data_IF_878516949827
#
_entry.id   IF_878516949827
#
_cell.length_a   1.000
_cell.length_b   1.000
_cell.length_c   1.000
_cell.angle_alpha   90.00
_cell.angle_beta   90.00
_cell.angle_gamma   90.00
#
_symmetry.space_group_name_H-M   'P 1'
#
loop_
_entity.id
_entity.type
_entity.pdbx_description
1 polymer ?
#
# COMPACT_ATOMS: atom_id res chain seq x y z
N UNK A 1 -12.59 -18.06 -18.46
CA UNK A 1 -11.93 -18.69 -17.43
C UNK A 1 -13.14 -19.13 -16.39
N UNK A 2 -12.81 -20.42 -15.50
CA UNK A 2 -13.61 -21.06 -14.87
C UNK A 2 -14.41 -19.89 -13.32
N UNK A 3 -15.82 -20.03 -13.56
CA UNK A 3 -16.16 -19.19 -11.98
C UNK A 3 -15.60 -19.60 -11.03
N UNK A 4 -15.17 -21.22 -11.19
CA UNK A 4 -14.56 -21.88 -9.51
C UNK A 4 -13.23 -21.20 -9.27
N UNK A 5 -12.62 -20.29 -9.98
CA UNK A 5 -11.70 -19.76 -9.77
C UNK A 5 -12.11 -18.04 -9.36
N UNK A 6 -13.36 -17.86 -8.66
CA UNK A 6 -14.10 -16.40 -8.34
C UNK A 6 -13.40 -15.95 -7.15
N UNK A 7 -12.07 -15.04 -7.39
CA UNK A 7 -11.30 -14.29 -5.75
C UNK A 7 -10.23 -15.37 -5.88
N UNK A 8 -9.56 -15.96 -6.51
CA UNK A 8 -8.77 -17.25 -6.04
C UNK A 8 -7.77 -16.91 -5.05
N UNK A 9 -7.99 -17.55 -4.66
CA UNK A 9 -6.97 -18.04 -2.99
C UNK A 9 -5.60 -18.52 -4.19
N UNK A 10 -4.47 -18.48 -3.25
CA UNK A 10 -2.96 -18.72 -3.03
C UNK A 10 -3.15 -20.53 -3.12
N UNK A 11 -2.27 -21.21 -4.23
CA UNK A 11 -2.20 -22.55 -4.37
C UNK A 11 -1.23 -23.05 -3.27
N UNK A 12 -1.27 -24.11 -2.77
CA UNK A 12 -0.35 -24.65 -1.93
C UNK A 12 1.18 -24.56 -2.59
N UNK A 13 1.50 -24.44 -3.73
CA UNK A 13 2.90 -23.64 -4.80
C UNK A 13 2.71 -22.16 -4.46
N UNK A 14 1.88 -21.44 -4.46
CA UNK A 14 1.84 -20.12 -4.27
C UNK A 14 2.42 -19.69 -2.49
N UNK A 15 1.62 -20.38 -1.73
CA UNK A 15 2.24 -20.26 -0.51
C UNK A 15 3.60 -21.21 0.20
N UNK A 16 4.36 -21.60 -0.59
CA UNK A 16 5.69 -22.12 -0.66
C UNK A 16 6.97 -20.86 -1.01
N UNK A 17 6.12 -20.47 -2.02
CA UNK A 17 7.01 -19.18 -2.60
C UNK A 17 6.89 -18.28 -1.38
N UNK A 18 5.38 -17.62 -0.75
CA UNK A 18 5.58 -16.62 0.44
C UNK A 18 6.40 -17.28 1.62
N UNK A 19 6.27 -18.51 1.50
CA UNK A 19 7.19 -19.19 3.25
C UNK A 19 8.92 -18.21 2.46
N UNK A 20 9.15 -18.82 1.28
CA UNK A 20 10.56 -18.54 1.03
C UNK A 20 11.13 -16.94 0.76
N UNK A 21 9.84 -16.08 0.38
CA UNK A 21 9.93 -14.46 0.38
C UNK A 21 9.85 -14.29 1.65
N UNK A 22 8.94 -14.75 3.11
CA UNK A 22 9.09 -14.64 3.92
C UNK A 22 10.22 -14.70 5.10
N UNK A 23 11.19 -15.77 4.94
CA UNK A 23 12.50 -16.37 5.27
C UNK A 23 13.57 -14.90 4.42
N UNK A 24 13.41 -14.80 3.36
CA UNK A 24 14.37 -13.77 2.50
C UNK A 24 14.20 -12.27 3.07
N UNK A 25 13.01 -11.81 3.72
CA UNK A 25 12.61 -10.36 4.22
C UNK A 25 12.99 -10.20 5.42
N UNK A 26 12.96 -11.48 6.42
CA UNK A 26 13.57 -11.37 7.66
C UNK A 26 14.80 -11.58 7.74
N UNK A 27 15.21 -12.19 7.01
CA UNK A 27 16.87 -12.46 6.64
C UNK A 27 17.35 -11.30 6.54
N UNK A 28 17.10 -10.56 5.16
CA UNK A 28 17.61 -9.24 5.11
C UNK A 28 17.43 -7.88 5.53
N UNK A 29 16.61 -8.02 7.02
CA UNK A 29 16.37 -6.95 8.07
C UNK A 29 15.21 -6.09 7.79
N UNK A 30 14.99 -6.48 6.10
CA UNK A 30 14.05 -5.13 5.75
C UNK A 30 12.20 -5.36 6.46
N UNK A 31 12.33 -6.84 6.87
CA UNK A 31 10.73 -6.70 7.82
C UNK A 31 10.65 -5.68 8.75
N UNK A 32 11.82 -5.34 9.13
CA UNK A 32 12.11 -4.55 10.43
C UNK A 32 11.60 -3.44 9.84
N UNK A 33 12.06 -2.43 8.48
CA UNK A 33 12.44 -0.99 7.74
C UNK A 33 10.47 -1.08 7.13
N UNK A 34 9.82 -2.20 6.86
CA UNK A 34 8.77 -1.20 6.42
C UNK A 34 7.60 -0.69 7.46
N UNK A 35 7.19 0.26 7.12
CA UNK A 35 6.66 1.05 7.88
C UNK A 35 4.91 0.76 7.77
N UNK A 36 4.69 0.11 6.52
CA UNK A 36 2.94 0.10 5.77
C UNK A 36 3.37 -1.21 4.95
N UNK A 37 2.29 -1.49 5.02
CA UNK A 37 1.98 -2.70 3.86
C UNK A 37 0.66 -2.53 2.86
N UNK A 38 0.56 -2.29 2.17
CA UNK A 38 -0.22 -2.17 0.58
C UNK A 38 -0.72 -3.04 0.06
N UNK A 39 -1.81 -3.95 0.15
CA UNK A 39 -2.10 -4.78 -0.28
C UNK A 39 -3.48 -4.33 -1.30
N UNK A 40 -3.52 -4.75 -2.77
CA UNK A 40 -4.83 -4.88 -3.43
C UNK A 40 -5.80 -5.78 -2.72
N UNK A 41 -6.86 -5.54 -3.03
CA UNK A 41 -8.48 -6.19 -2.03
C UNK A 41 -8.46 -7.52 -2.52
N UNK A 42 -8.16 -8.16 -3.04
CA UNK A 42 -8.06 -9.44 -4.02
C UNK A 42 -7.31 -10.91 -2.85
N UNK A 43 -8.01 -11.97 -2.44
CA UNK A 43 -8.06 -12.57 -1.63
C UNK A 43 -6.11 -13.18 -1.93
N UNK A 44 -5.89 -13.68 -3.19
CA UNK A 44 -4.55 -13.99 -3.05
C UNK A 44 -3.34 -13.12 -3.03
N UNK A 45 -3.55 -11.67 -2.67
CA UNK A 45 -2.65 -10.39 -2.75
C UNK A 45 -2.95 -10.41 -1.15
N UNK A 46 -4.28 -10.29 -0.62
CA UNK A 46 -3.98 -10.18 0.60
C UNK A 46 -3.26 -11.45 1.50
N UNK A 47 -3.02 -12.60 1.04
CA UNK A 47 -2.67 -14.02 1.91
C UNK A 47 -1.50 -13.59 1.14
N UNK A 48 -0.89 -13.23 0.36
CA UNK A 48 0.58 -12.97 -0.15
C UNK A 48 1.06 -11.93 0.99
N UNK A 49 0.39 -10.95 0.93
CA UNK A 49 0.85 -9.81 2.20
C UNK A 49 1.03 -10.24 3.28
N UNK A 50 -0.17 -10.62 4.11
CA UNK A 50 0.11 -11.13 5.74
C UNK A 50 1.07 -12.41 5.50
N UNK A 51 1.12 -13.23 4.67
CA UNK A 51 1.86 -14.44 4.84
C UNK A 51 3.58 -14.22 4.27
N UNK A 52 4.08 -13.11 4.16
CA UNK A 52 5.46 -12.56 4.03
C UNK A 52 5.79 -11.58 5.33
N UNK A 53 4.96 -10.46 5.23
CA UNK A 53 4.68 -9.53 6.32
C UNK A 53 3.97 -9.17 7.50
N UNK A 54 3.15 -9.87 7.51
CA UNK A 54 2.32 -9.86 8.97
C UNK A 54 3.48 -10.95 10.18
N UNK A 55 2.51 -10.82 11.52
CA UNK A 55 3.63 -11.40 12.06
C UNK A 55 3.47 -13.14 12.90
N UNK A 56 4.29 -13.33 13.73
CA UNK A 56 4.73 -14.51 14.14
C UNK A 56 2.98 -15.41 14.38
N UNK A 57 3.39 -16.60 14.51
CA UNK A 57 2.55 -17.58 15.15
C UNK A 57 1.10 -17.02 15.79
N UNK A 58 -0.30 -16.49 15.79
CA UNK A 58 -0.95 -16.21 16.70
C UNK A 58 -1.20 -16.96 17.82
N UNK A 59 -0.82 -16.40 19.18
CA UNK A 59 -1.10 -17.32 20.25
C UNK A 59 -2.33 -17.07 21.34
N UNK A 60 -3.10 -17.68 22.01
CA UNK A 60 -3.89 -16.99 22.89
C UNK A 60 -3.64 -16.54 24.06
N UNK A 61 -3.87 -15.35 23.73
CA UNK A 61 -3.80 -14.34 25.46
C UNK A 61 -4.10 -13.11 24.85
N UNK A 62 -3.44 -12.79 23.31
CA UNK A 62 -2.93 -11.74 22.44
C UNK A 62 -4.06 -10.59 22.68
N UNK A 63 -4.20 -9.76 23.10
CA UNK A 63 -5.32 -8.92 23.12
C UNK A 63 -5.53 -7.82 21.72
N UNK A 64 -5.10 -8.18 20.69
CA UNK A 64 -5.56 -7.48 19.22
C UNK A 64 -6.13 -8.72 18.29
N UNK A 65 -6.69 -8.09 17.09
CA UNK A 65 -7.24 -8.84 16.56
C UNK A 65 -5.87 -9.56 15.06
N UNK A 66 -6.16 -10.88 15.17
CA UNK A 66 -5.31 -11.24 14.37
C UNK A 66 -5.37 -10.57 12.95
N UNK A 67 -4.13 -11.07 11.91
CA UNK A 67 -4.31 -10.37 11.01
C UNK A 67 -4.80 -11.04 9.81
N UNK A 68 -4.20 -12.44 10.06
CA UNK A 68 -5.24 -13.48 9.33
C UNK A 68 -5.78 -14.62 10.06
N UNK A 69 -7.28 -15.12 10.18
CA UNK A 69 -7.26 -16.11 10.86
C UNK A 69 -7.25 -17.37 10.25
N UNK A 70 -7.10 -18.39 10.92
CA UNK A 70 -6.83 -19.63 10.65
C UNK A 70 -7.69 -19.84 9.47
N UNK A 71 -7.11 -20.79 8.63
CA UNK A 71 -7.69 -21.37 7.20
C UNK A 71 -8.24 -20.25 6.72
N UNK A 72 -7.82 -19.29 6.74
CA UNK A 72 -8.43 -18.19 5.69
C UNK A 72 -8.57 -18.58 4.22
N UNK A 73 -9.59 -18.53 3.63
CA UNK A 73 -9.88 -19.30 2.18
C UNK A 73 -9.42 -20.25 1.76
N UNK A 74 -9.61 -21.22 2.88
CA UNK A 74 -9.26 -22.68 2.88
C UNK A 74 -7.39 -23.30 2.68
N UNK A 75 -6.81 -22.07 3.02
CA UNK A 75 -5.14 -22.36 3.05
C UNK A 75 -4.72 -23.04 3.66
N UNK A 76 -5.28 -23.67 4.99
CA UNK A 76 -4.85 -24.92 5.77
C UNK A 76 -3.23 -24.17 6.29
N UNK A 77 -3.81 -22.66 6.29
CA UNK A 77 -2.69 -21.77 7.70
C UNK A 77 -3.03 -21.69 8.77
N UNK A 78 -1.73 -21.77 9.82
CA UNK A 78 -2.57 -21.10 10.67
C UNK A 78 -2.73 -19.22 11.00
N UNK A 79 -3.34 -19.10 12.15
CA UNK A 79 -3.50 -17.78 12.41
C UNK A 79 -2.12 -17.21 12.62
N UNK A 80 -2.31 -16.19 11.83
CA UNK A 80 -1.19 -14.78 11.54
C UNK A 80 -1.39 -13.36 12.56
N UNK A 81 -0.33 -13.26 13.24
CA UNK A 81 -0.58 -12.17 14.16
C UNK A 81 -0.35 -10.50 14.05
N UNK A 82 -1.66 -9.81 14.27
CA UNK A 82 -1.03 -8.59 13.76
C UNK A 82 -0.06 -7.28 14.53
N UNK A 83 0.28 -8.27 15.83
CA UNK A 83 1.21 -8.00 16.41
C UNK A 83 3.00 -8.27 16.04
N UNK A 84 3.87 -7.19 16.14
CA UNK A 84 5.08 -6.84 15.81
C UNK A 84 5.20 -6.74 14.02
N UNK A 85 4.49 -6.36 13.30
CA UNK A 85 4.00 -5.95 11.93
C UNK A 85 3.81 -4.76 11.72
N UNK A 86 4.28 -4.15 10.42
CA UNK A 86 3.64 -2.75 10.12
C UNK A 86 2.07 -2.57 9.94
N UNK A 87 1.23 -1.85 9.40
CA UNK A 87 -0.23 -1.69 9.49
C UNK A 87 -0.23 -2.02 7.79
N UNK A 88 -1.55 -2.45 7.80
CA UNK A 88 -2.37 -3.09 6.53
C UNK A 88 -3.24 -2.32 5.95
N UNK A 89 -3.07 -1.53 4.65
CA UNK A 89 -4.27 -0.84 4.17
C UNK A 89 -4.34 -1.98 2.70
N UNK A 90 -5.74 -1.85 2.41
CA UNK A 90 -6.49 -2.32 1.28
C UNK A 90 -6.69 -1.18 0.53
N UNK A 91 -6.49 -1.52 -1.07
CA UNK A 91 -6.21 -0.32 -1.79
C UNK A 91 -6.93 -0.94 -3.11
N UNK A 92 -7.73 -0.32 -3.54
CA UNK A 92 -8.92 -0.73 -4.61
C UNK A 92 -7.96 -0.28 -6.26
N UNK A 93 -7.41 0.43 -6.28
CA UNK A 93 -6.58 1.20 -7.41
C UNK A 93 -5.29 0.12 -7.74
N UNK A 94 -4.46 -0.79 -7.36
CA UNK A 94 -3.93 -1.93 -7.00
C UNK A 94 -4.41 -2.66 -7.63
N UNK A 95 -5.40 -2.80 -7.75
CA UNK A 95 -5.99 -4.44 -8.47
C UNK A 95 -5.30 -4.91 -9.35
N UNK A 96 -5.54 -6.04 -10.03
CA UNK A 96 -4.94 -6.42 -11.54
C UNK A 96 -6.05 -6.42 -12.54
N UNK A 97 -6.33 -5.89 -13.43
CA UNK A 97 -7.02 -6.01 -14.25
C UNK A 97 -8.37 -5.91 -14.46
N UNK A 98 -9.59 -5.12 -14.34
CA UNK A 98 -10.71 -5.55 -14.21
C UNK A 98 -11.27 -6.03 -15.23
N UNK A 99 -12.61 -6.73 -14.85
CA UNK A 99 -13.83 -7.07 -15.32
C UNK A 99 -13.46 -8.83 -16.15
N UNK A 100 -13.98 -9.41 -16.73
CA UNK A 100 -14.12 -10.26 -17.47
C UNK A 100 -13.66 -12.00 -16.65
N UNK A 101 -12.31 -11.51 -15.54
CA UNK A 101 -11.82 -13.09 -15.21
C UNK A 101 -12.38 -12.85 -13.92
N UNK A 102 -13.45 -13.69 -13.19
CA UNK A 102 -13.78 -13.91 -11.81
C UNK A 102 -12.54 -14.09 -10.93
N UNK A 103 -11.76 -14.64 -11.26
CA UNK A 103 -10.16 -14.54 -10.59
C UNK A 103 -10.14 -12.77 -10.28
N UNK A 104 -10.38 -12.25 -11.08
CA UNK A 104 -9.97 -10.50 -10.60
C UNK A 104 -11.16 -9.96 -9.74
N UNK A 105 -12.38 -10.58 -9.66
CA UNK A 105 -13.64 -10.12 -8.88
C UNK A 105 -13.07 -10.22 -7.53
N UNK A 106 -13.33 -9.22 -6.68
CA UNK A 106 -13.11 -9.51 -4.92
C UNK A 106 -14.48 -9.91 -4.70
N UNK A 107 -14.24 -10.41 -3.43
CA UNK A 107 -15.13 -10.36 -2.67
C UNK A 107 -16.13 -9.08 -1.73
N UNK A 108 -17.31 -9.20 -1.22
CA UNK A 108 -17.41 -7.95 -0.50
C UNK A 108 -16.54 -7.92 0.78
N UNK A 109 -16.31 -6.45 1.02
CA UNK A 109 -15.66 -6.53 2.29
C UNK A 109 -16.18 -7.08 3.47
N UNK A 110 -17.06 -7.20 3.90
CA UNK A 110 -18.49 -7.64 5.04
C UNK A 110 -17.56 -9.32 5.34
N UNK A 111 -17.12 -9.86 3.91
CA UNK A 111 -16.69 -11.41 4.01
C UNK A 111 -15.16 -11.23 4.28
N UNK A 112 -14.59 -9.94 4.03
CA UNK A 112 -12.94 -10.37 4.03
C UNK A 112 -12.71 -9.87 5.72
N UNK A 113 -13.75 -8.95 6.56
CA UNK A 113 -13.51 -8.37 7.91
C UNK A 113 -12.98 -9.62 8.71
N UNK A 114 -13.79 -10.61 8.74
CA UNK A 114 -14.05 -12.05 9.61
C UNK A 114 -12.55 -12.53 8.81
N UNK A 115 -12.27 -12.86 7.84
CA UNK A 115 -11.00 -13.36 7.40
C UNK A 115 -9.41 -12.56 7.69
N UNK A 116 -9.37 -11.18 7.70
CA UNK A 116 -8.59 -10.40 7.85
C UNK A 116 -9.11 -9.54 8.64
N UNK A 117 -9.21 -9.61 10.07
CA UNK A 117 -9.76 -8.44 11.26
C UNK A 117 -8.80 -7.24 11.34
N UNK A 118 -7.30 -7.51 10.80
CA UNK A 118 -6.28 -6.24 10.99
C UNK A 118 -6.10 -5.57 10.05
N UNK A 119 -6.41 -6.28 8.59
CA UNK A 119 -6.35 -5.29 7.49
C UNK A 119 -7.14 -4.16 7.26
N UNK A 120 -6.86 -3.10 7.12
CA UNK A 120 -7.43 -1.60 6.83
C UNK A 120 -8.76 -1.63 5.93
N UNK A 121 -9.41 -1.56 5.68
CA UNK A 121 -10.12 -1.64 4.42
C UNK A 121 -11.42 0.12 4.53
N UNK A 122 -10.87 1.01 5.17
CA UNK A 122 -11.45 2.31 5.06
C UNK A 122 -11.48 2.74 3.81
N UNK A 123 -10.78 2.91 3.10
CA UNK A 123 -10.07 3.13 1.90
C UNK A 123 -11.26 2.44 0.91
N UNK A 124 -12.01 1.59 0.76
CA UNK A 124 -13.02 1.06 -0.40
C UNK A 124 -14.24 1.11 0.45
N UNK A 125 -14.57 2.26 -1.16
CA UNK A 125 -15.86 2.80 -0.25
C UNK A 125 -17.33 2.41 -0.42
N UNK A 126 -17.66 0.98 -1.33
CA UNK A 126 -18.31 -0.29 -1.43
C UNK A 126 -18.24 -1.29 -0.87
N UNK A 127 -19.21 -2.15 -0.32
CA UNK A 127 -18.86 -3.33 0.40
C UNK A 127 -18.62 -4.48 -0.99
N UNK A 128 -19.77 -4.61 -2.08
CA UNK A 128 -19.85 -4.97 -3.13
C UNK A 128 -18.83 -4.47 -3.75
N UNK A 129 -18.50 -5.93 -4.59
CA UNK A 129 -17.01 -5.40 -6.13
C UNK A 129 -17.92 -4.19 -7.07
N UNK A 130 -18.27 -3.48 -7.24
CA UNK A 130 -18.70 -3.05 -8.22
C UNK A 130 -17.72 -2.08 -9.60
N UNK A 131 -16.40 -2.15 -9.28
CA UNK A 131 -15.35 -1.79 -10.35
C UNK A 131 -14.74 -3.21 -11.17
N UNK A 132 -15.95 -4.07 -10.70
CA UNK A 132 -15.62 -4.93 -11.77
C UNK A 132 -17.07 -5.61 -12.85
N UNK A 133 -16.68 -5.63 -14.13
CA UNK A 133 -17.64 -5.92 -14.97
C UNK A 133 -17.85 -7.12 -15.80
N UNK A 134 -18.62 -7.90 -16.15
CA UNK A 134 -18.95 -9.31 -16.49
C UNK A 134 -18.10 -9.03 -17.88
N UNK A 135 -18.43 -8.44 -19.04
CA UNK A 135 -18.44 -8.77 -20.16
C UNK A 135 -17.43 -7.56 -20.64
N UNK A 136 -16.62 -6.67 -20.25
CA UNK A 136 -15.97 -5.83 -20.14
C UNK A 136 -14.25 -5.34 -19.67
N UNK A 137 -13.51 -6.19 -20.33
CA UNK A 137 -11.72 -6.02 -19.76
C UNK A 137 -11.50 -4.99 -19.92
N UNK A 138 -10.91 -4.43 -18.89
CA UNK A 138 -10.48 -3.00 -18.44
C UNK A 138 -9.21 -3.11 -19.66
N UNK A 139 -8.92 -1.74 -20.37
CA UNK A 139 -8.04 -2.03 -21.64
C UNK A 139 -6.61 -1.62 -20.78
N UNK A 140 -5.43 -1.99 -21.44
CA UNK A 140 -4.37 -2.07 -20.53
C UNK A 140 -3.79 -0.03 -20.25
N UNK A 141 -4.31 0.68 -21.05
CA UNK A 141 -4.05 1.93 -21.22
C UNK A 141 -5.00 2.28 -20.07
N UNK A 142 -5.72 1.97 -19.40
CA UNK A 142 -6.99 2.22 -18.43
C UNK A 142 -6.47 1.46 -17.08
N UNK A 143 -5.39 0.50 -16.86
CA UNK A 143 -5.01 0.34 -15.84
C UNK A 143 -3.74 0.63 -15.78
N UNK A 144 -2.72 1.53 -16.45
CA UNK A 144 -1.86 2.45 -16.41
C UNK A 144 -1.92 3.63 -16.01
N UNK A 145 -3.41 4.38 -16.51
CA UNK A 145 -4.22 5.57 -15.91
C UNK A 145 -4.40 5.06 -14.39
N UNK A 146 -5.14 4.21 -14.17
CA UNK A 146 -5.44 3.88 -12.86
C UNK A 146 -4.02 3.79 -11.94
N UNK A 147 -2.94 2.55 -12.65
CA UNK A 147 -1.56 2.92 -11.95
C UNK A 147 -1.00 4.09 -11.79
N UNK A 148 -1.43 5.27 -12.36
CA UNK A 148 -0.37 6.57 -12.45
C UNK A 148 -1.70 7.40 -10.59
N UNK A 149 -2.80 7.49 -10.89
CA UNK A 149 -3.47 7.72 -9.98
C UNK A 149 -3.22 7.06 -8.39
N UNK A 150 -2.73 5.65 -8.49
CA UNK A 150 -2.35 5.18 -7.13
C UNK A 150 -1.02 5.61 -6.76
N UNK A 151 -0.01 6.22 -8.11
CA UNK A 151 1.41 6.39 -7.80
C UNK A 151 1.15 8.14 -7.11
N UNK A 152 0.03 8.84 -7.34
CA UNK A 152 -0.09 10.57 -7.24
C UNK A 152 -0.82 9.95 -5.63
N UNK A 153 -1.38 9.01 -5.33
CA UNK A 153 -2.01 8.87 -3.85
C UNK A 153 -0.84 8.25 -3.21
N UNK A 154 0.11 7.53 -3.60
CA UNK A 154 1.44 7.00 -3.34
C UNK A 154 2.16 7.87 -2.35
N UNK A 155 2.30 8.85 -3.66
CA UNK A 155 2.77 10.27 -3.20
C UNK A 155 2.79 10.98 -1.75
N UNK A 156 1.09 10.96 -1.41
CA UNK A 156 0.73 11.55 -0.25
C UNK A 156 1.08 10.78 1.20
N UNK A 157 1.60 9.67 0.83
CA UNK A 157 2.13 8.87 2.18
C UNK A 157 3.11 9.44 2.62
N UNK A 158 2.80 9.73 4.92
CA UNK A 158 4.14 10.01 5.31
C UNK A 158 5.00 8.81 4.97
N UNK A 159 4.93 7.77 5.17
CA UNK A 159 5.55 6.72 5.46
C UNK A 159 6.52 6.64 4.29
N UNK A 160 7.94 5.92 5.06
CA UNK A 160 8.86 6.18 3.73
C UNK A 160 9.88 4.57 3.40
N UNK A 161 9.41 3.42 3.96
CA UNK A 161 9.56 2.11 3.39
C UNK A 161 8.26 1.34 3.82
N UNK A 162 7.35 1.61 2.43
CA UNK A 162 6.18 0.48 2.18
C UNK A 162 6.28 -0.62 1.28
N UNK A 163 6.06 -1.80 1.65
CA UNK A 163 5.53 -3.12 0.64
C UNK A 163 4.71 -2.54 -0.15
N UNK A 164 4.10 -2.93 -1.18
CA UNK A 164 3.41 -3.10 -1.71
C UNK A 164 3.13 -4.30 -2.55
N UNK A 165 1.75 -5.14 -2.57
CA UNK A 165 1.28 -6.43 -2.77
C UNK A 165 0.39 -6.09 -3.65
N UNK A 166 0.78 -6.82 -5.24
CA UNK A 166 -0.42 -6.06 -6.24
C UNK A 166 -0.02 -7.47 -7.06
N UNK A 167 -0.10 -7.20 -8.59
CA UNK A 167 -0.39 -8.00 -9.62
C UNK A 167 0.58 -7.36 -10.97
N UNK A 168 0.75 -9.08 -11.18
CA UNK A 168 1.75 -8.54 -12.71
C UNK A 168 1.40 -7.44 -13.99
N UNK A 169 0.11 -7.40 -14.05
CA UNK A 169 -0.65 -6.91 -14.97
C UNK A 169 -0.84 -4.87 -14.72
N UNK A 170 -0.84 -4.68 -13.58
CA UNK A 170 -1.18 -4.26 -13.03
C UNK A 170 0.82 -3.29 -12.89
N UNK A 171 1.44 -3.65 -12.16
CA UNK A 171 3.16 -3.44 -11.63
C UNK A 171 3.47 -3.09 -13.24
N UNK A 172 2.89 -3.89 -14.05
CA UNK A 172 4.23 -3.77 -15.57
C UNK A 172 3.54 -2.60 -16.18
N UNK A 173 2.12 -2.36 -16.50
CA UNK A 173 1.32 -1.17 -16.82
C UNK A 173 1.47 0.10 -16.37
N UNK A 174 1.62 0.08 -15.08
CA UNK A 174 1.64 1.12 -14.26
C UNK A 174 3.23 1.91 -13.90
N UNK A 175 4.25 0.88 -13.99
CA UNK A 175 5.55 1.04 -14.15
C UNK A 175 6.07 1.31 -15.29
N UNK A 176 5.65 1.15 -16.67
CA UNK A 176 5.88 1.00 -18.03
C UNK A 176 5.51 2.77 -18.04
N UNK A 177 4.43 2.65 -17.99
CA UNK A 177 4.07 4.97 -18.03
C UNK A 177 4.76 5.40 -16.88
N UNK A 178 4.74 5.42 -15.55
CA UNK A 178 5.77 5.46 -14.36
C UNK A 178 7.16 6.28 -14.96
N UNK A 179 7.66 4.99 -15.55
CA UNK A 179 9.25 5.41 -16.09
C UNK A 179 9.59 5.95 -17.58
N UNK A 180 8.52 6.08 -18.40
CA UNK A 180 8.36 6.93 -19.69
C UNK A 180 9.31 7.46 -19.98
N UNK A 181 9.66 8.82 -19.02
CA UNK A 181 10.91 9.83 -19.17
C UNK A 181 11.98 9.58 -18.62
N UNK A 182 12.43 7.89 -17.97
CA UNK A 182 13.27 7.67 -17.49
C UNK A 182 14.72 7.51 -18.77
N UNK A 183 15.67 7.11 -17.93
CA UNK A 183 17.54 6.70 -19.24
C UNK A 183 16.43 5.42 -19.20
N UNK A 184 17.11 4.96 -20.53
CA UNK A 184 16.45 3.60 -21.44
C UNK A 184 16.41 2.91 -20.15
N UNK A 185 17.92 2.48 -19.70
CA UNK A 185 18.19 1.16 -19.14
C UNK A 185 16.94 0.95 -17.55
N UNK A 186 16.93 2.51 -17.42
CA UNK A 186 15.94 2.36 -16.24
C UNK A 186 14.72 1.82 -16.20
N UNK A 187 13.76 2.34 -17.72
CA UNK A 187 12.32 1.92 -18.44
C UNK A 187 13.01 0.58 -18.47
N UNK A 188 13.63 0.16 -19.29
CA UNK A 188 13.67 -1.50 -19.62
C UNK A 188 13.97 -2.64 -18.58
N UNK A 189 14.18 -1.61 -17.02
CA UNK A 189 14.65 -2.87 -15.61
C UNK A 189 13.28 -2.54 -15.43
N UNK A 190 12.69 -1.78 -14.90
CA UNK A 190 11.15 -1.32 -14.20
C UNK A 190 9.82 -1.54 -14.82
N UNK A 191 10.20 -1.42 -16.01
CA UNK A 191 8.44 -2.02 -16.63
C UNK A 191 9.24 -3.53 -17.11
N UNK A 192 9.82 -4.64 -16.54
CA UNK A 192 9.79 -5.93 -16.57
C UNK A 192 8.65 -6.48 -16.11
N UNK A 193 7.54 -7.50 -16.58
CA UNK A 193 7.05 -8.27 -15.72
C UNK A 193 7.69 -9.04 -14.42
N UNK A 194 6.82 -9.46 -13.59
CA UNK A 194 7.06 -9.46 -12.22
C UNK A 194 6.97 -11.33 -12.39
N UNK A 195 7.89 -12.08 -11.83
CA UNK A 195 7.45 -13.62 -11.12
C UNK A 195 6.69 -13.44 -10.48
N UNK A 196 6.50 -14.70 -9.77
CA UNK A 196 5.44 -15.02 -8.56
C UNK A 196 5.79 -15.36 -7.80
N UNK A 197 5.40 -14.17 -6.71
CA UNK A 197 6.07 -13.76 -5.32
C UNK A 197 7.37 -13.22 -5.49
N UNK A 198 7.63 -12.16 -6.44
CA UNK A 198 9.20 -11.75 -6.65
C UNK A 198 9.03 -10.20 -6.03
N UNK A 199 9.93 -10.44 -5.63
CA UNK A 199 10.22 -8.97 -4.57
C UNK A 199 10.74 -8.30 -5.47
N UNK A 200 10.84 -6.65 -6.13
CA UNK A 200 11.61 -5.95 -6.34
C UNK A 200 11.69 -4.09 -5.37
N UNK A 201 12.73 -3.79 -5.05
CA UNK A 201 12.82 -2.44 -4.46
C UNK A 201 13.14 -1.44 -5.17
N UNK A 202 12.65 -0.19 -5.50
CA UNK A 202 12.85 0.45 -5.72
C UNK A 202 12.48 2.34 -5.24
N UNK A 203 13.34 3.26 -5.55
CA UNK A 203 13.60 4.33 -4.78
C UNK A 203 12.37 5.36 -5.65
N UNK A 204 11.51 5.85 -5.19
CA UNK A 204 11.03 7.03 -5.66
C UNK A 204 11.78 8.45 -5.33
N UNK A 205 11.93 9.42 -6.35
CA UNK A 205 12.60 10.64 -5.72
C UNK A 205 11.97 11.33 -6.82
N UNK A 206 11.45 12.62 -5.31
CA UNK A 206 11.38 13.81 -5.63
C UNK A 206 11.74 14.98 -6.54
N UNK A 207 11.84 14.89 -7.70
CA UNK A 207 12.60 16.32 -8.45
C UNK A 207 12.52 17.19 -8.37
N UNK A 208 11.61 18.46 -7.86
CA UNK A 208 11.13 19.12 -8.07
C UNK A 208 11.68 20.18 -7.33
N UNK A 209 12.45 19.93 -6.51
CA UNK A 209 13.25 20.57 -5.53
C UNK A 209 12.30 21.46 -4.77
N UNK A 210 11.03 21.55 -4.74
CA UNK A 210 9.86 22.04 -4.08
C UNK A 210 9.73 21.08 -2.75
N UNK A 211 10.69 20.80 -2.00
CA UNK A 211 10.46 20.27 -0.55
C UNK A 211 9.64 20.84 0.20
N UNK A 212 8.74 21.33 0.29
CA UNK A 212 7.73 21.80 1.28
C UNK A 212 7.34 20.75 2.77
N UNK A 213 8.87 20.01 2.92
CA UNK A 213 8.56 19.59 4.30
C UNK A 213 8.92 20.50 5.15
N UNK A 214 7.38 20.83 5.80
CA UNK A 214 7.45 21.97 7.17
C UNK A 214 8.61 20.77 7.84
N UNK A 215 9.77 21.42 8.52
CA UNK A 215 10.07 20.77 9.41
C UNK A 215 9.68 20.13 10.64
N UNK A 216 9.01 19.39 10.66
CA UNK A 216 8.02 18.71 11.61
C UNK A 216 8.80 18.85 13.33
N UNK A 217 10.25 19.02 13.01
CA UNK A 217 11.08 18.99 14.43
C UNK A 217 11.82 20.18 14.24
N UNK A 218 11.80 20.92 13.78
CA UNK A 218 12.32 22.38 13.87
C UNK A 218 11.69 22.54 15.12
N UNK A 219 12.11 23.07 16.30
CA UNK A 219 12.24 23.69 17.44
C UNK A 219 13.02 25.05 17.38
N UNK A 220 12.19 26.35 17.17
CA UNK A 220 12.98 27.66 17.00
C UNK A 220 14.06 27.87 18.30
N UNK A 221 13.41 26.67 19.58
CA UNK A 221 14.02 27.80 20.65
C UNK A 221 12.53 28.33 21.36
N UNK A 222 12.98 27.96 23.30
CA UNK A 222 11.58 28.24 24.04
C UNK A 222 10.52 29.89 24.44
N UNK A 223 11.98 31.17 23.18
CA UNK A 223 11.04 32.49 23.09
C UNK A 223 11.29 32.78 21.67
N UNK A 224 10.27 32.81 21.06
CA UNK A 224 10.13 33.36 19.72
C UNK A 224 11.00 34.76 19.75
N UNK A 225 12.07 35.32 18.30
CA UNK A 225 11.99 36.09 18.34
C UNK A 225 11.22 37.43 18.09
N UNK A 226 10.67 38.18 19.11
CA UNK A 226 9.70 39.13 19.13
C UNK A 226 9.66 39.60 20.28
N UNK A 227 9.34 41.08 20.57
CA UNK A 227 8.31 41.66 21.33
C UNK A 227 7.66 40.82 22.49
N UNK A 228 7.43 40.54 23.68
CA UNK A 228 6.27 39.73 24.10
C UNK A 228 5.09 40.84 24.78
N UNK A 229 4.79 41.04 23.83
CA UNK A 229 3.65 42.14 23.77
C UNK A 229 1.98 41.60 23.65
N UNK A 230 1.10 41.93 24.02
CA UNK A 230 -0.47 41.37 23.98
C UNK A 230 -0.53 41.70 22.28
N UNK A 231 -1.69 41.07 22.00
CA UNK A 231 -1.92 40.60 20.85
C UNK A 231 -2.47 42.94 20.21
N UNK A 232 -3.37 43.11 21.24
CA UNK A 232 -3.78 44.69 20.81
C UNK A 232 -3.09 45.75 21.17
N UNK A 233 -1.36 45.23 21.30
CA UNK A 233 -0.27 46.20 21.28
C UNK A 233 0.48 46.09 20.02
N UNK A 234 0.61 44.57 19.69
CA UNK A 234 1.20 44.30 18.43
C UNK A 234 1.10 44.83 17.12
N UNK A 235 -0.32 44.57 16.94
CA UNK A 235 -0.99 45.46 15.79
C UNK A 235 -0.81 46.85 16.15
N UNK A 236 -0.87 47.58 16.79
CA UNK A 236 -0.56 48.99 16.68
C UNK A 236 0.81 49.24 16.32
N UNK A 237 1.97 48.57 16.51
CA UNK A 237 3.31 48.99 15.86
C UNK A 237 3.55 48.70 14.75
N UNK A 238 2.96 47.24 14.39
CA UNK A 238 2.89 47.20 12.89
C UNK A 238 2.29 48.10 11.88
N UNK A 239 1.20 48.32 12.40
CA UNK A 239 0.65 50.11 11.87
C UNK A 239 1.33 51.16 12.07
N UNK A 240 1.69 51.59 12.58
CA UNK A 240 2.99 52.45 12.94
C UNK A 240 4.17 52.29 12.38
N UNK A 241 4.74 51.21 12.24
CA UNK A 241 5.80 50.87 11.46
C UNK A 241 5.88 50.96 10.40
N UNK A 242 4.35 50.85 9.48
CA UNK A 242 4.26 50.49 8.07
C UNK A 242 3.97 52.20 7.78
N UNK A 243 3.36 52.68 8.45
CA UNK A 243 3.02 54.24 7.86
C UNK A 243 4.03 55.31 8.22
N UNK A 244 5.48 54.45 8.53
CA UNK A 244 6.57 55.48 8.66
C UNK A 244 7.91 55.16 7.41
N UNK A 245 7.48 54.18 6.19
CA UNK A 245 8.41 53.76 5.53
C UNK A 245 7.71 54.11 3.57
#
# INVERSE_FOLDING_TARGET
>A
MSHDLFDAQLTPLGWSQVDGLREHVKKSGLAEKIELVISSPLLRTMQTAVGVFGGEKYTDGVNAPPLMVENAGHSGRPAVSSLNCPPFIAVETCREHLGVHPCDKRRSITEYRPLFPAIDFSLIENDEDVLWEPDVREANEAVALRGMKFMDWLWTREEKEIAIVSHSGFLFHTLSMYSKECHPTIRDEVSKHFANCELRSMVLVDRSMLGSYSPRFNYPGKIPAGLDLPSDIADKKLVEEAEKN
#
